data_IF_974693387844
#
_entry.id   IF_974693387844
#
_cell.length_a   1.000
_cell.length_b   1.000
_cell.length_c   1.000
_cell.angle_alpha   90.00
_cell.angle_beta   90.00
_cell.angle_gamma   90.00
#
_symmetry.space_group_name_H-M   'P 1'
#
loop_
_entity.id
_entity.type
_entity.pdbx_description
1 polymer ?
#
# COMPACT_ATOMS: atom_id res chain seq x y z
N UNK A 1 -26.61 21.73 -24.83
CA UNK A 1 -25.75 21.07 -23.89
C UNK A 1 -25.70 19.32 -23.72
N UNK A 2 -27.15 18.85 -23.98
CA UNK A 2 -27.86 17.77 -24.37
C UNK A 2 -27.01 17.14 -25.39
N UNK A 3 -26.51 17.10 -26.30
CA UNK A 3 -25.86 17.00 -27.54
C UNK A 3 -24.44 16.23 -27.47
N UNK A 4 -23.89 16.28 -26.64
CA UNK A 4 -22.11 16.16 -26.56
C UNK A 4 -22.50 14.77 -25.17
N UNK A 5 -22.81 15.00 -24.86
CA UNK A 5 -23.01 13.10 -23.64
C UNK A 5 -23.58 12.66 -23.98
N UNK A 6 -24.41 12.35 -25.38
CA UNK A 6 -25.11 11.30 -25.57
C UNK A 6 -23.82 10.53 -26.95
N UNK A 7 -23.35 11.48 -27.44
CA UNK A 7 -21.89 11.01 -28.04
C UNK A 7 -21.09 10.12 -27.30
N UNK A 8 -20.58 10.67 -26.40
CA UNK A 8 -19.49 10.45 -25.22
C UNK A 8 -19.84 9.07 -24.74
N UNK A 9 -21.14 9.11 -24.56
CA UNK A 9 -21.82 7.54 -23.90
C UNK A 9 -21.86 6.54 -25.18
N UNK A 10 -22.34 7.15 -26.11
CA UNK A 10 -22.20 6.10 -27.38
C UNK A 10 -20.51 5.69 -27.59
N UNK A 11 -19.79 6.44 -27.08
CA UNK A 11 -18.56 6.49 -27.27
C UNK A 11 -17.73 5.45 -26.52
N UNK A 12 -18.22 5.80 -25.51
CA UNK A 12 -17.74 5.03 -24.22
C UNK A 12 -18.22 3.48 -24.26
N UNK A 13 -19.63 3.08 -24.60
CA UNK A 13 -20.09 1.70 -25.06
C UNK A 13 -19.15 1.19 -26.14
N UNK A 14 -18.56 1.56 -27.02
CA UNK A 14 -18.10 1.30 -28.20
C UNK A 14 -16.88 0.89 -27.81
N UNK A 15 -16.22 1.63 -27.07
CA UNK A 15 -15.04 1.31 -26.46
C UNK A 15 -14.83 0.04 -25.92
N UNK A 16 -16.14 0.08 -24.52
CA UNK A 16 -16.06 -1.19 -23.85
C UNK A 16 -16.34 -2.53 -24.99
N UNK A 17 -17.29 -2.30 -25.97
CA UNK A 17 -17.56 -3.74 -26.97
C UNK A 17 -16.33 -3.68 -27.58
N UNK A 18 -14.97 -3.13 -28.26
CA UNK A 18 -14.44 -3.15 -28.77
C UNK A 18 -12.83 -3.57 -28.07
N UNK A 19 -12.70 -3.72 -26.97
CA UNK A 19 -11.82 -4.16 -26.09
C UNK A 19 -11.84 -5.01 -25.13
N UNK A 20 -12.83 -5.97 -25.72
CA UNK A 20 -13.42 -7.19 -25.10
C UNK A 20 -12.95 -7.80 -23.25
N UNK A 21 -13.80 -6.77 -23.02
CA UNK A 21 -14.44 -7.61 -21.61
C UNK A 21 -15.02 -8.82 -21.21
N UNK A 22 -14.05 -9.95 -22.12
CA UNK A 22 -14.28 -11.50 -21.84
C UNK A 22 -13.40 -11.92 -20.96
N UNK A 23 -14.02 -12.22 -19.58
CA UNK A 23 -13.60 -13.06 -18.84
C UNK A 23 -12.38 -13.70 -18.83
N UNK A 24 -11.12 -13.31 -18.57
CA UNK A 24 -9.92 -13.95 -18.79
C UNK A 24 -9.34 -15.19 -17.96
N UNK A 25 -9.90 -16.05 -18.51
CA UNK A 25 -9.62 -17.32 -18.17
C UNK A 25 -8.08 -17.50 -17.57
N UNK A 26 -7.86 -18.56 -16.67
CA UNK A 26 -6.34 -18.25 -15.84
C UNK A 26 -5.67 -19.13 -16.98
N UNK A 27 -5.17 -18.39 -17.57
CA UNK A 27 -3.77 -19.05 -18.68
C UNK A 27 -2.33 -19.29 -17.88
N UNK A 28 -1.81 -20.34 -18.49
CA UNK A 28 -0.39 -20.50 -17.70
C UNK A 28 0.79 -19.10 -17.45
N UNK A 29 0.25 -18.29 -18.41
CA UNK A 29 1.32 -17.12 -18.45
C UNK A 29 0.86 -16.11 -17.25
N UNK A 30 -0.20 -16.07 -16.86
CA UNK A 30 -0.94 -15.19 -15.60
C UNK A 30 0.08 -15.88 -14.57
N UNK A 31 0.21 -17.09 -14.16
CA UNK A 31 0.77 -17.80 -13.26
C UNK A 31 2.52 -16.92 -13.09
N UNK A 32 2.52 -17.22 -14.29
CA UNK A 32 4.39 -17.01 -14.88
C UNK A 32 4.57 -15.42 -14.34
N UNK A 33 3.71 -14.34 -15.02
CA UNK A 33 3.64 -13.22 -14.81
C UNK A 33 3.18 -12.87 -13.25
N UNK A 34 2.56 -13.24 -12.80
CA UNK A 34 2.30 -13.02 -10.80
C UNK A 34 3.64 -13.47 -10.04
N UNK A 35 4.79 -14.59 -10.80
CA UNK A 35 5.70 -14.99 -9.75
C UNK A 35 7.19 -14.24 -10.31
N UNK A 36 6.45 -13.23 -10.92
CA UNK A 36 7.67 -12.18 -11.25
C UNK A 36 7.81 -11.10 -9.97
N UNK A 37 6.90 -11.27 -9.39
CA UNK A 37 6.63 -10.38 -7.64
C UNK A 37 7.13 -9.00 -8.32
N UNK A 38 6.80 -8.44 -9.13
CA UNK A 38 7.22 -6.62 -9.45
C UNK A 38 6.99 -5.65 -8.74
N UNK A 39 7.73 -4.83 -8.26
CA UNK A 39 7.39 -3.81 -6.93
C UNK A 39 6.25 -2.51 -7.35
N UNK A 40 6.43 -2.94 -9.06
CA UNK A 40 5.98 -1.53 -9.35
C UNK A 40 5.41 -2.36 -10.66
N UNK A 41 4.44 -2.32 -11.74
CA UNK A 41 3.65 -2.73 -13.08
C UNK A 41 3.27 -1.35 -13.50
N UNK A 42 3.89 -0.65 -14.74
CA UNK A 42 3.68 0.81 -15.35
C UNK A 42 2.98 -0.27 -16.82
N UNK A 43 1.54 0.19 -17.56
CA UNK A 43 0.70 -0.14 -18.34
C UNK A 43 0.65 1.04 -19.41
N UNK A 44 0.06 0.53 -20.52
CA UNK A 44 -0.39 1.38 -21.49
C UNK A 44 -1.81 0.92 -21.73
N UNK A 45 -2.18 -0.49 -21.19
CA UNK A 45 -3.12 -1.60 -20.89
C UNK A 45 -4.38 -0.27 -20.49
N UNK A 46 -5.68 -0.84 -21.55
CA UNK A 46 -6.86 -0.60 -20.67
C UNK A 46 -7.57 -1.26 -19.37
N UNK A 47 -7.24 -2.66 -19.79
CA UNK A 47 -8.02 -3.81 -20.06
C UNK A 47 -7.62 -4.16 -17.86
N UNK A 48 -8.51 -4.64 -17.30
CA UNK A 48 -8.09 -4.64 -15.60
C UNK A 48 -7.31 -6.37 -15.37
N UNK A 49 -6.93 -6.90 -16.41
CA UNK A 49 -5.92 -8.19 -16.19
C UNK A 49 -5.00 -8.30 -14.91
N UNK A 50 -4.18 -7.36 -15.06
CA UNK A 50 -2.68 -6.94 -14.27
C UNK A 50 -3.49 -6.94 -12.71
N UNK A 51 -5.03 -6.40 -12.46
CA UNK A 51 -5.67 -6.23 -11.06
C UNK A 51 -6.25 -7.44 -11.06
N UNK A 52 -6.19 -8.34 -11.73
CA UNK A 52 -6.53 -9.70 -11.13
C UNK A 52 -5.49 -10.75 -11.20
N UNK A 53 -4.48 -10.23 -11.61
CA UNK A 53 -3.02 -11.20 -11.34
C UNK A 53 -2.23 -10.54 -9.89
N UNK A 54 -2.56 -9.08 -10.40
CA UNK A 54 -1.98 -8.93 -8.68
C UNK A 54 -3.33 -8.17 -7.99
N UNK A 55 -4.01 -9.01 -7.02
CA UNK A 55 -4.78 -8.30 -6.66
C UNK A 55 -4.58 -7.56 -4.92
N UNK A 56 -3.39 -7.25 -4.85
CA UNK A 56 -2.63 -7.01 -3.76
C UNK A 56 -2.13 -5.01 -4.10
N UNK A 57 -2.08 -5.13 -5.59
CA UNK A 57 -2.04 -4.32 -5.51
C UNK A 57 -2.77 -3.06 -5.84
N UNK A 58 -2.32 -1.66 -5.64
CA UNK A 58 -3.09 -0.44 -6.16
C UNK A 58 -3.21 -0.15 -7.09
N UNK A 59 -4.56 -0.13 -8.01
CA UNK A 59 -4.42 0.30 -9.21
C UNK A 59 -4.27 2.36 -9.29
N UNK A 60 -3.75 2.80 -9.94
CA UNK A 60 -3.32 3.83 -10.19
C UNK A 60 -3.44 4.80 -11.32
N UNK A 61 -4.75 5.68 -11.74
CA UNK A 61 -5.27 5.61 -12.90
C UNK A 61 -4.39 7.23 -13.03
N UNK A 62 -3.99 7.21 -14.23
CA UNK A 62 -3.27 9.02 -15.18
C UNK A 62 -2.70 9.18 -13.89
N UNK A 63 -3.71 10.18 -13.71
CA UNK A 63 -2.43 11.24 -12.55
C UNK A 63 -3.11 11.31 -11.00
N UNK A 64 -4.09 9.97 -10.76
CA UNK A 64 -4.51 10.15 -9.41
C UNK A 64 -3.13 9.61 -8.83
N UNK A 65 -2.26 9.60 -9.16
CA UNK A 65 -0.59 9.50 -8.28
C UNK A 65 -0.50 10.60 -7.35
N UNK A 66 -1.03 11.83 -7.94
CA UNK A 66 -1.17 13.18 -7.01
C UNK A 66 -2.21 13.46 -5.68
N UNK A 67 -2.87 12.41 -5.57
CA UNK A 67 -3.77 11.92 -4.54
C UNK A 67 -3.79 11.08 -3.23
N UNK A 68 -2.43 10.14 -3.76
CA UNK A 68 -2.10 9.12 -2.91
C UNK A 68 -0.42 9.67 -3.05
N UNK A 69 0.12 10.03 -1.64
CA UNK A 69 1.63 10.46 -1.76
C UNK A 69 2.15 9.25 -0.62
N UNK A 70 1.31 8.33 -0.30
CA UNK A 70 1.91 6.86 0.72
C UNK A 70 2.58 5.79 -0.35
N UNK A 71 1.83 6.18 -1.75
CA UNK A 71 1.98 5.43 -2.56
C UNK A 71 3.91 5.17 -2.97
N UNK A 72 4.37 4.12 -2.52
CA UNK A 72 5.92 3.79 -2.77
C UNK A 72 5.93 1.93 -3.29
N UNK A 73 5.01 1.05 -3.11
CA UNK A 73 5.18 -0.32 -3.38
C UNK A 73 3.87 -0.69 -3.74
N UNK A 74 3.62 -2.00 -4.59
CA UNK A 74 2.81 -2.68 -5.23
C UNK A 74 1.52 -1.83 -5.88
N UNK A 75 1.98 -1.20 -6.92
CA UNK A 75 1.36 -0.06 -7.68
C UNK A 75 0.83 -0.44 -9.04
N UNK A 76 0.04 -0.50 -9.91
CA UNK A 76 -0.41 -0.80 -11.23
C UNK A 76 -1.06 0.66 -11.69
N UNK A 77 0.47 1.33 -12.41
CA UNK A 77 0.02 2.68 -12.91
C UNK A 77 -0.81 2.06 -14.33
N UNK A 78 -1.79 2.65 -14.28
CA UNK A 78 -2.25 3.38 -15.88
C UNK A 78 -1.85 4.18 -16.62
N UNK A 79 -0.73 4.31 -17.40
CA UNK A 79 -0.35 5.63 -17.33
C UNK A 79 -1.72 6.38 -18.89
N UNK A 80 -2.21 5.59 -19.59
CA UNK A 80 -3.08 6.10 -20.59
C UNK A 80 -4.70 5.78 -19.86
N UNK A 81 -5.27 5.59 -18.82
CA UNK A 81 -6.27 5.56 -17.95
C UNK A 81 -6.69 4.45 -18.11
N UNK A 82 -7.99 4.28 -17.63
CA UNK A 82 -8.81 2.45 -17.50
C UNK A 82 -9.42 2.55 -17.75
N UNK A 83 -10.41 1.31 -18.38
CA UNK A 83 -11.41 1.11 -19.00
C UNK A 83 -12.84 1.25 -18.12
N UNK A 84 -12.65 0.96 -16.34
CA UNK A 84 -12.99 1.08 -15.67
C UNK A 84 -13.85 2.65 -15.08
N UNK A 85 -12.65 3.32 -15.62
CA UNK A 85 -12.94 5.01 -15.91
C UNK A 85 -12.37 5.49 -16.90
N UNK A 86 -13.73 5.21 -17.90
CA UNK A 86 -13.67 5.98 -19.62
C UNK A 86 -12.99 7.46 -19.66
N UNK A 87 -13.05 8.56 -18.83
CA UNK A 87 -12.84 9.72 -18.66
C UNK A 87 -11.29 9.55 -18.73
N UNK A 88 -10.64 9.06 -18.22
CA UNK A 88 -9.04 9.09 -18.06
C UNK A 88 -8.64 8.28 -19.36
N UNK A 89 -9.32 7.99 -20.29
CA UNK A 89 -8.69 7.28 -21.20
C UNK A 89 -7.98 8.07 -22.49
N UNK A 90 -6.78 7.79 -23.13
CA UNK A 90 -5.87 8.67 -23.41
C UNK A 90 -6.08 7.61 -25.07
N UNK A 91 -6.72 8.27 -26.11
CA UNK A 91 -6.94 7.32 -26.84
C UNK A 91 -6.58 7.89 -28.78
N UNK A 92 -7.38 9.49 -28.16
CA UNK A 92 -6.91 10.08 -29.46
C UNK A 92 -6.04 11.26 -29.01
N UNK A 93 -5.92 11.97 -30.33
CA UNK A 93 -4.79 12.96 -30.84
C UNK A 93 -4.80 13.89 -29.68
N UNK A 94 -5.90 14.53 -29.47
CA UNK A 94 -5.95 15.64 -28.21
C UNK A 94 -5.59 15.20 -27.28
N UNK A 95 -5.75 13.64 -26.71
CA UNK A 95 -6.03 13.53 -25.35
C UNK A 95 -4.71 13.16 -24.85
N UNK A 96 -3.64 12.76 -25.75
CA UNK A 96 -2.30 12.91 -25.93
C UNK A 96 -1.87 14.06 -25.62
N UNK A 97 -2.00 14.93 -26.23
CA UNK A 97 -1.35 16.52 -25.89
C UNK A 97 -1.85 16.58 -25.26
N UNK A 98 -3.24 16.43 -24.28
CA UNK A 98 -3.79 16.75 -22.71
C UNK A 98 -2.61 16.15 -22.00
N UNK A 99 -2.64 14.78 -22.35
CA UNK A 99 -1.51 13.86 -21.20
C UNK A 99 -0.11 14.25 -20.95
N UNK A 100 0.63 14.63 -22.15
CA UNK A 100 1.78 15.43 -22.76
C UNK A 100 1.75 16.50 -21.69
N UNK A 101 1.05 17.48 -21.98
CA UNK A 101 1.31 18.56 -21.40
C UNK A 101 0.98 18.48 -19.42
N UNK A 102 0.45 17.93 -19.24
CA UNK A 102 -0.35 17.38 -17.33
C UNK A 102 0.69 16.04 -16.88
N UNK A 103 1.67 15.14 -17.27
CA UNK A 103 2.21 14.46 -17.26
C UNK A 103 3.16 14.00 -15.96
N UNK A 104 3.66 16.09 -15.62
CA UNK A 104 5.04 16.15 -15.66
C UNK A 104 5.17 15.42 -14.27
N UNK A 105 4.29 15.14 -13.08
CA UNK A 105 4.67 14.61 -11.49
C UNK A 105 4.62 12.96 -12.27
N UNK A 106 3.56 12.79 -12.98
CA UNK A 106 3.38 11.23 -13.38
C UNK A 106 5.12 10.88 -13.84
N UNK A 107 6.06 11.51 -14.09
CA UNK A 107 6.68 11.52 -15.31
C UNK A 107 7.81 11.36 -14.17
N UNK A 108 8.06 12.37 -13.58
CA UNK A 108 9.26 12.52 -12.24
C UNK A 108 9.08 11.29 -11.12
N UNK A 109 7.77 10.76 -11.20
CA UNK A 109 7.72 9.57 -9.90
C UNK A 109 8.13 8.77 -10.60
N UNK A 110 7.91 8.28 -11.90
CA UNK A 110 8.04 6.93 -13.02
C UNK A 110 9.91 7.20 -13.20
N UNK A 111 10.34 8.19 -13.43
CA UNK A 111 11.75 8.52 -13.01
C UNK A 111 12.42 8.00 -12.43
N UNK A 112 11.99 8.02 -10.77
CA UNK A 112 12.41 7.73 -9.52
C UNK A 112 12.62 6.41 -9.70
N UNK A 113 11.54 5.85 -9.82
CA UNK A 113 11.55 4.37 -10.13
C UNK A 113 12.24 3.37 -10.91
N UNK A 114 12.47 4.43 -12.75
CA UNK A 114 13.54 3.62 -13.29
C UNK A 114 15.45 3.79 -12.58
N UNK A 115 15.17 4.69 -11.68
CA UNK A 115 16.64 4.72 -10.85
C UNK A 115 16.79 3.63 -9.92
N UNK A 116 16.25 3.34 -9.32
CA UNK A 116 15.18 2.46 -8.04
C UNK A 116 15.51 1.20 -8.26
N UNK A 117 15.29 0.51 -9.12
CA UNK A 117 14.86 -0.63 -9.58
C UNK A 117 14.94 -0.71 -10.88
N UNK A 118 15.55 -2.69 -11.14
CA UNK A 118 15.84 -3.00 -12.70
C UNK A 118 14.42 -2.27 -13.59
N UNK A 119 14.45 -2.26 -14.74
CA UNK A 119 13.30 -2.59 -15.82
C UNK A 119 12.99 -3.60 -16.24
N UNK A 120 12.05 -4.31 -16.57
CA UNK A 120 11.64 -4.65 -17.63
C UNK A 120 10.28 -4.62 -18.43
N UNK A 121 10.80 -4.37 -20.02
CA UNK A 121 9.78 -4.02 -20.68
C UNK A 121 8.97 -5.33 -21.49
N UNK A 122 8.00 -5.66 -21.50
CA UNK A 122 6.55 -6.94 -22.35
C UNK A 122 6.22 -6.34 -22.99
N UNK A 123 5.88 -7.27 -24.01
CA UNK A 123 4.92 -7.12 -24.67
C UNK A 123 4.82 -5.64 -25.89
N UNK A 124 5.94 -5.27 -25.99
CA UNK A 124 6.55 -3.51 -26.58
C UNK A 124 7.44 -3.98 -27.51
N UNK A 125 7.25 -3.38 -28.75
CA UNK A 125 8.38 -3.39 -29.80
C UNK A 125 9.52 -2.17 -29.48
N UNK A 126 10.90 -2.27 -29.71
CA UNK A 126 11.94 -1.20 -29.72
C UNK A 126 11.82 -0.15 -30.53
N UNK A 127 10.80 -0.39 -31.03
CA UNK A 127 11.04 0.98 -31.85
C UNK A 127 9.46 1.98 -31.53
N UNK A 128 8.25 1.08 -30.44
CA UNK A 128 7.64 2.07 -29.84
C UNK A 128 7.80 3.52 -29.58
N UNK A 129 7.04 4.18 -29.19
CA UNK A 129 7.08 5.53 -28.77
C UNK A 129 6.68 5.67 -27.42
N UNK A 130 6.53 5.31 -26.78
CA UNK A 130 6.03 4.97 -25.22
C UNK A 130 7.71 4.61 -24.90
N UNK A 131 8.38 3.46 -25.50
CA UNK A 131 9.58 3.21 -24.56
C UNK A 131 10.24 4.24 -25.26
N UNK A 132 10.14 4.88 -26.11
CA UNK A 132 11.30 5.73 -26.96
C UNK A 132 11.28 6.59 -25.41
N UNK A 133 10.10 7.42 -25.39
CA UNK A 133 10.27 8.44 -24.36
C UNK A 133 10.79 8.11 -22.98
N UNK A 134 9.99 6.73 -22.50
CA UNK A 134 10.95 6.26 -20.93
C UNK A 134 12.41 6.46 -21.20
N UNK A 135 12.63 5.76 -22.12
CA UNK A 135 14.22 5.52 -22.06
C UNK A 135 14.76 6.77 -22.43
N UNK A 136 14.34 8.00 -23.40
CA UNK A 136 14.45 9.02 -23.54
C UNK A 136 14.98 10.15 -22.40
N UNK A 137 13.95 10.05 -21.02
CA UNK A 137 14.22 10.36 -19.99
C UNK A 137 15.38 9.72 -19.40
N UNK A 138 15.07 8.43 -19.22
CA UNK A 138 16.38 7.87 -18.36
C UNK A 138 18.00 7.77 -18.88
N UNK A 139 17.65 8.20 -20.53
CA UNK A 139 19.33 8.49 -20.77
C UNK A 139 19.59 10.17 -20.52
N UNK A 140 18.80 10.90 -20.31
CA UNK A 140 18.70 12.14 -19.92
C UNK A 140 19.44 12.47 -18.44
N UNK A 141 18.55 11.63 -17.61
CA UNK A 141 18.71 11.37 -15.73
C UNK A 141 20.67 11.13 -15.66
N UNK A 142 20.90 9.88 -16.34
CA UNK A 142 22.02 8.90 -16.17
C UNK A 142 22.84 9.72 -16.78
N UNK A 143 22.95 10.96 -17.00
CA UNK A 143 23.82 10.96 -18.30
C UNK A 143 24.53 10.10 -19.10
N UNK A 144 23.85 8.72 -19.49
CA UNK A 144 24.42 7.42 -20.02
C UNK A 144 24.65 8.29 -21.49
N UNK A 145 26.08 7.49 -21.18
CA UNK A 145 27.06 7.90 -22.60
C UNK A 145 26.66 6.32 -23.30
N UNK A 146 26.83 6.38 -24.30
CA UNK A 146 26.65 4.85 -25.25
C UNK A 146 27.02 3.51 -24.46
N UNK A 147 27.70 3.33 -23.01
CA UNK A 147 27.45 2.13 -22.55
C UNK A 147 25.90 1.74 -22.38
N UNK A 148 26.54 0.56 -22.12
CA UNK A 148 25.60 -0.45 -21.79
C UNK A 148 24.56 0.35 -20.46
N UNK A 149 23.22 0.22 -20.62
CA UNK A 149 22.20 0.53 -18.98
C UNK A 149 22.08 -0.95 -18.66
N UNK A 150 22.84 -1.73 -17.11
CA UNK A 150 22.95 -2.90 -16.68
C UNK A 150 21.54 -3.44 -16.61
N UNK A 151 20.58 -2.15 -16.22
CA UNK A 151 19.42 -2.81 -15.38
C UNK A 151 18.09 -2.68 -15.79
N UNK A 152 18.12 -2.52 -17.70
CA UNK A 152 17.01 -2.26 -18.45
C UNK A 152 17.50 -3.63 -19.24
N UNK A 153 16.10 -4.17 -19.16
CA UNK A 153 15.97 -5.15 -19.97
C UNK A 153 14.52 -5.05 -21.01
N UNK A 154 14.54 -5.73 -22.41
CA UNK A 154 13.71 -5.84 -22.89
C UNK A 154 12.93 -7.43 -23.83
N UNK A 155 11.89 -7.68 -23.38
CA UNK A 155 11.58 -8.96 -24.17
C UNK A 155 11.19 -8.90 -25.54
N UNK A 156 11.56 -9.50 -26.29
CA UNK A 156 11.36 -9.82 -27.59
C UNK A 156 11.47 -11.11 -27.93
N UNK A 157 9.61 -11.38 -28.54
CA UNK A 157 9.44 -12.94 -28.73
C UNK A 157 10.06 -12.78 -30.29
N UNK A 158 10.49 -14.07 -30.40
CA UNK A 158 10.63 -14.68 -31.57
C UNK A 158 10.43 -16.56 -31.44
N UNK A 159 9.81 -16.65 -32.75
CA UNK A 159 9.12 -18.13 -32.91
C UNK A 159 9.88 -18.82 -33.54
N UNK A 160 11.07 -18.60 -33.90
CA UNK A 160 11.70 -19.36 -34.57
C UNK A 160 13.50 -19.73 -34.08
N UNK A 161 13.27 -18.99 -32.97
CA UNK A 161 14.61 -19.03 -31.98
C UNK A 161 14.15 -20.14 -31.24
N UNK A 162 15.57 -21.42 -31.19
CA UNK A 162 15.65 -22.51 -30.75
C UNK A 162 17.33 -23.03 -29.75
N UNK A 163 17.62 -23.47 -29.48
CA UNK A 163 18.63 -24.41 -28.81
C UNK A 163 19.74 -23.73 -29.25
N UNK A 164 19.94 -23.53 -30.83
CA UNK A 164 21.45 -23.61 -31.24
C UNK A 164 21.48 -22.53 -31.97
N UNK A 165 20.26 -20.98 -31.97
CA UNK A 165 20.21 -19.49 -31.75
C UNK A 165 21.25 -18.62 -30.94
N UNK A 166 21.68 -18.04 -31.58
CA UNK A 166 22.54 -17.17 -30.64
C UNK A 166 21.89 -15.54 -30.93
N UNK A 167 20.73 -15.25 -30.33
CA UNK A 167 19.98 -13.87 -30.42
C UNK A 167 21.01 -13.30 -29.95
N UNK A 168 21.19 -11.36 -30.52
CA UNK A 168 21.35 -10.91 -29.79
C UNK A 168 21.43 -10.42 -28.44
N UNK A 169 22.38 -10.23 -27.61
CA UNK A 169 21.71 -9.99 -25.89
C UNK A 169 21.74 -8.45 -25.47
N UNK A 170 22.22 -7.59 -26.68
CA UNK A 170 21.89 -6.00 -26.58
C UNK A 170 21.20 -5.52 -27.84
N UNK A 171 20.34 -4.25 -27.43
CA UNK A 171 19.53 -3.83 -28.20
C UNK A 171 20.39 -2.29 -27.92
N UNK A 172 20.71 -1.90 -29.48
CA UNK A 172 20.79 -0.32 -29.56
C UNK A 172 19.42 0.50 -30.07
N UNK A 173 18.84 1.50 -29.53
CA UNK A 173 17.24 2.08 -29.39
C UNK A 173 17.89 3.70 -29.81
N UNK A 174 17.49 4.09 -30.89
CA UNK A 174 17.41 5.97 -31.52
C UNK A 174 15.99 5.90 -30.50
N UNK A 175 16.42 6.78 -29.25
CA UNK A 175 15.59 7.68 -28.42
C UNK A 175 14.87 8.73 -28.85
N UNK A 176 15.73 9.56 -29.65
CA UNK A 176 15.25 11.10 -29.97
C UNK A 176 16.69 11.74 -30.92
N UNK A 177 16.85 12.42 -31.97
CA UNK A 177 17.79 12.82 -32.14
C UNK A 177 19.11 12.18 -32.32
N UNK A 178 20.44 12.57 -31.97
CA UNK A 178 21.24 11.91 -31.83
C UNK A 178 21.26 11.01 -30.65
N UNK A 179 20.80 11.30 -29.68
CA UNK A 179 20.38 9.85 -28.35
C UNK A 179 19.78 8.53 -28.71
N UNK A 180 20.88 7.66 -28.48
CA UNK A 180 20.94 6.43 -28.44
C UNK A 180 20.88 5.49 -27.45
N UNK A 181 20.90 4.93 -26.71
CA UNK A 181 20.68 4.19 -25.63
C UNK A 181 21.21 2.39 -26.04
N UNK A 182 22.12 1.87 -25.32
CA UNK A 182 22.30 0.09 -25.24
C UNK A 182 21.14 -0.50 -24.10
N UNK A 183 20.77 -1.29 -24.30
CA UNK A 183 19.45 -2.27 -23.21
C UNK A 183 19.82 -3.34 -23.51
N UNK A 184 20.08 -4.08 -22.55
CA UNK A 184 19.82 -5.67 -22.41
C UNK A 184 18.46 -6.21 -23.21
N UNK A 185 19.29 -7.21 -24.05
CA UNK A 185 17.81 -7.91 -25.02
C UNK A 185 17.80 -9.47 -24.73
N UNK A 186 16.32 -9.87 -24.26
CA UNK A 186 16.05 -11.06 -24.06
C UNK A 186 15.13 -11.51 -24.82
N UNK A 187 15.62 -12.20 -26.24
CA UNK A 187 15.15 -13.05 -27.34
C UNK A 187 14.55 -14.20 -27.03
N UNK A 188 13.44 -14.80 -26.93
CA UNK A 188 12.65 -15.83 -26.54
C UNK A 188 11.68 -16.16 -27.18
N UNK A 189 11.44 -17.46 -27.83
CA UNK A 189 9.73 -18.33 -27.75
C UNK A 189 9.26 -18.91 -26.67
N UNK A 190 9.62 -18.92 -25.69
CA UNK A 190 8.77 -18.75 -24.40
C UNK A 190 9.32 -17.99 -23.17
N UNK A 191 8.27 -17.18 -22.44
CA UNK A 191 9.14 -16.11 -21.88
C UNK A 191 8.87 -16.96 -20.28
N UNK A 192 8.44 -18.00 -20.51
CA UNK A 192 7.91 -18.56 -19.01
C UNK A 192 9.20 -19.16 -17.96
N UNK A 193 10.38 -19.28 -18.85
CA UNK A 193 11.87 -19.63 -18.23
C UNK A 193 12.24 -18.18 -17.51
N UNK A 194 11.78 -17.26 -18.64
CA UNK A 194 12.38 -15.70 -17.89
C UNK A 194 11.65 -14.87 -17.02
N UNK A 195 10.38 -15.50 -16.59
CA UNK A 195 9.19 -15.23 -15.48
C UNK A 195 10.08 -15.81 -14.46
N UNK A 196 10.42 -16.76 -14.53
CA UNK A 196 11.13 -17.96 -13.66
C UNK A 196 12.52 -17.44 -12.87
N UNK A 197 13.33 -16.96 -13.88
CA UNK A 197 14.90 -16.00 -13.50
C UNK A 197 14.59 -15.42 -12.65
N UNK A 198 13.55 -14.59 -12.85
CA UNK A 198 13.53 -12.58 -12.59
C UNK A 198 12.49 -12.64 -10.66
N UNK A 199 11.65 -14.18 -10.74
CA UNK A 199 10.76 -14.02 -9.59
C UNK A 199 11.55 -15.34 -8.71
N UNK A 200 12.93 -15.81 -8.68
CA UNK A 200 13.40 -16.19 -8.39
C UNK A 200 15.00 -15.80 -7.52
N UNK A 201 14.76 -14.69 -7.46
CA UNK A 201 15.67 -13.86 -6.72
C UNK A 201 15.55 -13.22 -4.95
N UNK A 202 14.75 -13.67 -5.08
CA UNK A 202 14.94 -13.48 -3.41
C UNK A 202 13.94 -13.88 -2.05
N UNK A 203 14.80 -14.41 -1.02
CA UNK A 203 14.48 -14.81 0.05
C UNK A 203 13.61 -13.78 1.15
N UNK A 204 12.89 -12.64 0.14
CA UNK A 204 12.04 -11.97 0.92
C UNK A 204 10.42 -12.90 0.94
N UNK A 205 10.45 -13.67 2.22
CA UNK A 205 8.91 -14.35 2.44
C UNK A 205 8.12 -13.27 2.26
N UNK A 206 6.74 -13.97 1.79
CA UNK A 206 5.80 -12.98 1.30
C UNK A 206 5.46 -11.84 2.37
N UNK A 207 6.23 -11.02 1.31
CA UNK A 207 6.03 -9.77 2.24
C UNK A 207 4.52 -8.90 2.01
N UNK A 208 3.64 -8.89 3.17
CA UNK A 208 2.57 -8.11 2.48
C UNK A 208 2.19 -7.06 1.95
N UNK A 209 2.31 -6.93 0.85
CA UNK A 209 2.60 -5.92 0.34
C UNK A 209 1.54 -4.69 0.51
N UNK A 210 -0.29 -5.19 0.92
CA UNK A 210 -0.61 -4.24 1.40
C UNK A 210 -0.94 -3.82 3.02
N UNK A 211 0.19 -4.50 3.78
CA UNK A 211 0.55 -4.21 4.70
C UNK A 211 1.67 -3.23 5.10
N UNK A 212 2.27 -3.39 3.53
CA UNK A 212 3.41 -2.16 3.71
C UNK A 212 3.07 -1.33 3.44
N UNK A 213 2.00 -1.25 2.38
CA UNK A 213 1.68 0.09 2.11
C UNK A 213 0.80 0.73 3.51
N UNK A 214 0.02 0.02 3.92
CA UNK A 214 -0.71 0.60 5.17
C UNK A 214 0.03 1.20 6.06
N UNK A 215 1.42 0.66 6.26
CA UNK A 215 2.17 0.59 7.08
C UNK A 215 3.02 2.09 6.64
N UNK A 216 3.22 2.45 5.48
CA UNK A 216 3.48 3.52 4.92
C UNK A 216 2.49 4.97 5.07
N UNK A 217 1.38 4.50 4.98
CA UNK A 217 0.42 5.30 4.83
C UNK A 217 -0.06 5.92 6.15
N UNK A 218 0.08 4.61 7.41
CA UNK A 218 -0.02 5.65 8.81
C UNK A 218 1.48 6.13 8.94
N UNK A 219 2.62 6.05 9.23
CA UNK A 219 3.78 6.46 9.06
C UNK A 219 4.15 8.18 8.53
N UNK A 220 3.07 8.00 7.52
CA UNK A 220 3.25 9.61 6.45
C UNK A 220 2.13 10.53 7.17
N UNK A 221 0.91 10.08 7.43
CA UNK A 221 -0.50 10.35 8.34
C UNK A 221 0.11 10.74 9.76
N UNK A 222 1.13 10.29 10.08
CA UNK A 222 1.72 10.63 11.90
C UNK A 222 2.94 11.54 11.45
N UNK A 223 3.68 11.64 10.59
CA UNK A 223 4.55 12.69 10.58
C UNK A 223 3.77 14.49 10.16
N UNK A 224 3.01 13.29 9.11
CA UNK A 224 1.67 15.00 8.49
C UNK A 224 0.86 15.59 10.08
N UNK A 225 0.78 14.67 10.70
CA UNK A 225 -0.16 15.30 12.04
C UNK A 225 0.65 16.34 12.75
N UNK A 226 2.44 15.02 13.42
CA UNK A 226 3.28 16.02 13.95
C UNK A 226 3.80 17.12 13.83
N UNK A 227 3.36 17.42 12.55
CA UNK A 227 4.04 18.88 12.14
C UNK A 227 3.23 19.81 12.97
N UNK A 228 2.24 19.87 13.54
CA UNK A 228 1.12 20.90 14.00
C UNK A 228 0.87 20.36 15.52
N UNK A 229 1.71 19.21 16.38
CA UNK A 229 1.94 19.37 17.95
C UNK A 229 2.75 18.03 18.57
N UNK A 230 3.99 18.16 18.76
CA UNK A 230 4.72 17.62 19.51
C UNK A 230 5.18 16.72 19.81
N UNK A 231 6.40 16.30 19.36
CA UNK A 231 7.21 15.23 19.58
C UNK A 231 6.41 14.28 20.27
N UNK A 232 6.65 12.80 19.94
CA UNK A 232 6.39 11.76 20.31
C UNK A 232 7.81 10.96 19.74
N UNK A 233 8.46 10.42 21.01
CA UNK A 233 9.88 9.64 20.27
C UNK A 233 9.68 8.16 20.55
N UNK A 234 9.77 7.85 18.82
CA UNK A 234 9.12 6.35 18.60
C UNK A 234 10.14 6.10 18.49
N UNK A 235 10.07 4.90 19.82
CA UNK A 235 11.08 3.81 20.43
C UNK A 235 11.22 2.60 20.02
N UNK A 236 12.45 2.94 18.99
CA UNK A 236 12.98 1.57 18.10
C UNK A 236 12.71 0.06 18.47
N UNK A 237 13.57 0.03 19.67
CA UNK A 237 13.77 -0.89 20.40
C UNK A 237 11.71 -2.29 20.60
N UNK A 238 10.75 -1.03 20.40
CA UNK A 238 9.53 -1.58 20.39
C UNK A 238 9.13 -2.21 19.09
N UNK A 239 9.81 -1.52 18.10
CA UNK A 239 9.70 -2.30 16.48
C UNK A 239 10.49 -3.11 16.02
N UNK A 240 11.59 -3.64 16.53
CA UNK A 240 12.36 -4.34 16.74
C UNK A 240 12.00 -5.79 16.91
N UNK A 241 11.66 -6.05 18.37
CA UNK A 241 10.84 -7.40 18.85
C UNK A 241 9.24 -7.33 18.10
N UNK A 242 8.70 -6.48 17.37
CA UNK A 242 7.58 -6.66 16.96
C UNK A 242 7.66 -7.45 15.66
N UNK A 243 8.39 -6.91 14.77
CA UNK A 243 9.29 -7.63 13.30
C UNK A 243 9.41 -9.47 13.79
N UNK A 244 10.01 -9.38 14.97
CA UNK A 244 10.38 -10.66 15.02
C UNK A 244 8.50 -11.84 15.12
N UNK A 245 7.57 -11.29 15.35
CA UNK A 245 6.34 -12.09 15.43
C UNK A 245 5.18 -11.26 14.77
N UNK A 246 4.72 -12.08 13.63
CA UNK A 246 3.80 -11.75 12.68
C UNK A 246 2.32 -11.36 13.12
N UNK A 247 2.16 -11.97 14.53
CA UNK A 247 1.11 -11.75 15.22
C UNK A 247 1.28 -10.04 15.87
N UNK A 248 2.20 -10.11 16.74
CA UNK A 248 2.49 -8.64 17.42
C UNK A 248 2.84 -7.31 16.47
N UNK A 249 3.17 -7.85 15.76
CA UNK A 249 3.50 -6.39 14.30
C UNK A 249 1.90 -5.56 13.99
N UNK A 250 1.12 -6.82 13.68
CA UNK A 250 -0.31 -6.59 13.19
C UNK A 250 -1.15 -5.78 14.40
N UNK A 251 -0.90 -6.50 15.60
CA UNK A 251 -1.24 -5.76 16.87
C UNK A 251 -0.98 -4.43 17.09
N UNK A 252 0.51 -4.08 17.01
CA UNK A 252 1.07 -2.88 17.18
C UNK A 252 0.16 -1.79 16.29
N UNK A 253 0.07 -2.23 14.60
CA UNK A 253 -0.10 -1.28 13.69
C UNK A 253 -1.81 -1.77 13.59
N UNK A 254 -2.73 -2.04 14.71
CA UNK A 254 -4.44 -2.04 14.56
C UNK A 254 -5.11 -2.52 13.18
N UNK A 255 -4.23 -3.84 12.42
CA UNK A 255 -4.84 -4.08 11.39
C UNK A 255 -5.19 -5.50 11.64
N UNK A 256 -5.09 -6.10 12.98
CA UNK A 256 -6.13 -7.12 12.76
C UNK A 256 -7.29 -6.70 13.33
N UNK A 257 -8.66 -7.01 12.49
CA UNK A 257 -9.82 -6.81 13.07
C UNK A 257 -9.71 -7.50 14.78
N UNK A 258 -10.40 -6.74 15.10
CA UNK A 258 -10.02 -6.55 16.59
C UNK A 258 -11.49 -7.46 17.22
N UNK A 259 -11.79 -9.00 17.29
CA UNK A 259 -12.63 -9.73 17.98
C UNK A 259 -11.26 -10.91 18.06
N UNK A 260 -11.03 -10.32 19.16
CA UNK A 260 -10.39 -11.34 19.60
C UNK A 260 -9.79 -10.52 21.11
N UNK A 261 -8.99 -12.08 22.16
CA UNK A 261 -7.90 -11.25 23.26
C UNK A 261 -7.00 -10.24 23.44
N UNK A 262 -6.75 -10.36 22.17
CA UNK A 262 -5.62 -9.49 22.12
C UNK A 262 -5.82 -7.81 21.78
N UNK A 263 -6.70 -7.69 20.77
CA UNK A 263 -7.84 -6.53 20.59
C UNK A 263 -7.93 -5.89 22.58
N UNK A 264 -8.78 -6.58 22.91
CA UNK A 264 -8.68 -5.93 24.36
C UNK A 264 -7.34 -5.36 25.20
N UNK A 265 -6.30 -6.38 25.10
CA UNK A 265 -5.50 -6.13 25.86
C UNK A 265 -4.50 -4.84 25.18
N UNK A 266 -4.67 -4.62 24.07
CA UNK A 266 -4.00 -3.39 23.96
C UNK A 266 -4.74 -2.19 24.10
N UNK A 267 -6.26 -2.17 23.80
CA UNK A 267 -7.36 -1.23 24.03
C UNK A 267 -7.09 -0.96 25.83
N UNK A 268 -7.28 -1.85 26.92
CA UNK A 268 -7.08 -1.72 27.95
C UNK A 268 -5.92 -2.81 28.68
N UNK A 269 -4.78 -2.40 28.46
CA UNK A 269 -3.83 -2.95 28.94
C UNK A 269 -3.42 -3.23 30.42
N UNK A 270 -3.72 -2.53 31.31
CA UNK A 270 -4.08 -2.60 32.58
C UNK A 270 -4.82 -3.37 33.72
N UNK A 271 -4.39 -3.93 35.04
CA UNK A 271 -5.02 -4.51 35.91
C UNK A 271 -5.33 -3.75 36.53
N UNK A 272 -6.42 -3.51 37.75
CA UNK A 272 -6.73 -2.69 38.76
C UNK A 272 -5.35 -2.39 39.42
N UNK A 273 -4.47 -2.96 39.97
CA UNK A 273 -3.52 -3.54 40.65
C UNK A 273 -2.60 -2.65 39.51
N UNK A 274 -1.98 -2.46 38.34
CA UNK A 274 -1.13 -1.22 37.52
C UNK A 274 -1.77 0.25 37.45
N UNK A 275 -3.74 0.38 37.37
CA UNK A 275 -3.80 1.05 37.66
C UNK A 275 -3.36 2.11 39.16
N UNK A 276 -4.10 0.87 40.14
CA UNK A 276 -2.73 1.87 41.66
C UNK A 276 -1.93 2.36 40.87
N UNK A 277 -0.56 1.16 41.00
CA UNK A 277 0.65 1.30 40.61
C UNK A 277 1.00 3.00 40.01
N UNK A 278 0.06 3.15 38.54
CA UNK A 278 0.57 3.95 37.81
C UNK A 278 -0.21 5.62 38.78
N UNK A 279 -1.07 5.46 39.79
CA UNK A 279 -1.88 6.35 40.33
C UNK A 279 -0.86 6.60 41.56
N UNK A 280 0.11 6.19 41.81
CA UNK A 280 1.15 6.10 42.99
C UNK A 280 0.44 5.46 44.10
N UNK A 281 -0.09 4.37 44.05
CA UNK A 281 -0.82 3.45 44.85
C UNK A 281 0.12 2.27 45.06
N UNK A 282 0.27 1.78 46.41
CA UNK A 282 0.87 0.21 46.71
C UNK A 282 0.35 -1.10 46.35
N UNK A 283 -1.69 -1.18 45.99
CA UNK A 283 -2.28 -1.36 46.40
C UNK A 283 -3.39 -1.15 45.37
N UNK A 284 -4.18 -1.88 44.65
CA UNK A 284 -5.00 -1.96 44.08
C UNK A 284 -6.36 -1.16 44.60
N UNK A 285 -6.34 -1.51 45.78
CA UNK A 285 -7.86 -0.57 46.95
C UNK A 285 -7.72 0.83 46.67
N UNK A 286 -6.36 1.18 46.42
CA UNK A 286 -5.94 2.88 46.16
C UNK A 286 -7.16 3.18 44.85
N UNK A 287 -6.73 2.69 43.96
CA UNK A 287 -7.85 2.80 42.60
C UNK A 287 -9.29 2.55 42.87
N UNK A 288 -9.24 1.57 43.70
CA UNK A 288 -10.93 0.72 43.36
C UNK A 288 -11.73 2.10 44.64
N UNK A 289 -11.45 2.60 45.38
CA UNK A 289 -11.62 3.81 46.39
C UNK A 289 -12.00 4.93 45.53
N UNK A 290 -10.75 5.38 44.27
CA UNK A 290 -11.28 6.16 43.12
C UNK A 290 -12.27 5.65 42.34
N UNK A 291 -12.83 4.90 41.99
CA UNK A 291 -13.81 4.33 41.34
C UNK A 291 -14.63 4.33 41.97
N UNK A 292 -15.28 4.07 43.14
CA UNK A 292 -16.55 4.70 44.06
C UNK A 292 -16.24 5.81 44.52
N UNK A 293 -15.29 6.61 44.51
CA UNK A 293 -15.65 8.10 44.93
C UNK A 293 -16.63 8.40 43.51
N UNK A 294 -15.58 8.11 42.54
CA UNK A 294 -16.02 8.29 40.69
C UNK A 294 -17.42 8.54 40.49
N UNK A 295 -18.11 6.99 41.10
CA UNK A 295 -19.63 7.11 41.40
C UNK A 295 -19.97 7.42 42.22
N UNK A 296 -19.81 7.71 43.26
CA UNK A 296 -20.60 9.24 44.42
C UNK A 296 -20.53 10.41 43.81
N UNK A 297 -19.44 10.98 42.86
CA UNK A 297 -19.23 12.30 42.55
C UNK A 297 -20.62 12.24 40.77
N UNK A 298 -20.76 11.12 40.60
CA UNK A 298 -21.36 11.13 38.98
C UNK A 298 -22.39 10.24 38.41
N UNK A 299 -22.38 9.50 39.48
CA UNK A 299 -23.78 8.34 39.29
C UNK A 299 -23.21 7.15 38.15
N UNK A 300 -22.13 7.44 37.74
CA UNK A 300 -21.36 6.47 36.60
C UNK A 300 -20.62 5.55 37.29
N UNK A 301 -20.76 3.73 37.27
CA UNK A 301 -20.59 2.84 37.94
C UNK A 301 -19.49 2.52 36.54
N UNK A 302 -18.36 2.23 36.90
CA UNK A 302 -17.77 2.10 35.68
C UNK A 302 -17.47 0.63 35.27
N UNK A 303 -17.79 -0.13 36.42
CA UNK A 303 -17.46 -1.36 36.68
C UNK A 303 -18.57 -2.34 35.84
N UNK A 304 -19.94 -1.94 35.69
CA UNK A 304 -21.19 -2.35 35.00
C UNK A 304 -21.49 -2.79 34.06
N UNK A 305 -20.66 -1.87 32.88
CA UNK A 305 -20.79 -2.11 31.76
C UNK A 305 -19.37 -2.28 31.17
N UNK A 306 -19.01 -2.91 30.06
CA UNK A 306 -17.56 -2.53 28.54
C UNK A 306 -17.91 -1.09 28.25
N UNK A 307 -17.04 -0.30 28.96
CA UNK A 307 -17.07 1.25 28.22
C UNK A 307 -15.24 1.71 28.47
N UNK A 308 -15.17 2.89 27.70
CA UNK A 308 -14.11 3.10 27.12
C UNK A 308 -13.00 3.27 28.58
N UNK A 309 -13.43 3.23 29.56
CA UNK A 309 -12.51 3.26 30.89
C UNK A 309 -12.59 1.72 31.48
N UNK A 310 -13.39 0.88 31.02
CA UNK A 310 -13.00 -0.56 31.32
C UNK A 310 -13.92 -1.91 30.80
N UNK A 311 -13.00 -2.77 30.54
CA UNK A 311 -13.71 -3.96 29.95
C UNK A 311 -13.76 -5.20 30.74
N UNK A 312 -14.64 -5.98 30.50
CA UNK A 312 -14.35 -7.51 31.28
C UNK A 312 -14.10 -8.58 30.82
N UNK A 313 -13.36 -8.98 30.48
CA UNK A 313 -12.56 -9.97 29.65
C UNK A 313 -12.92 -11.67 30.31
N UNK A 314 -14.01 -12.23 29.50
CA UNK A 314 -14.10 -13.76 30.05
C UNK A 314 -12.61 -14.64 30.23
N UNK A 315 -12.11 -15.04 30.93
CA UNK A 315 -10.57 -16.22 31.17
C UNK A 315 -11.29 -17.35 31.29
N UNK A 316 -12.66 -17.87 31.67
CA UNK A 316 -12.79 -19.25 31.76
C UNK A 316 -14.21 -19.72 31.25
N UNK A 317 -14.61 -21.04 31.35
CA UNK A 317 -16.03 -21.50 31.19
C UNK A 317 -17.48 -20.73 32.11
N UNK A 318 -16.74 -21.25 33.26
CA UNK A 318 -17.83 -19.89 34.07
C UNK A 318 -18.35 -18.95 34.13
N UNK A 319 -19.46 -18.43 34.71
CA UNK A 319 -19.81 -17.03 34.76
C UNK A 319 -18.72 -15.94 35.46
N UNK A 320 -18.47 -16.58 36.95
CA UNK A 320 -17.84 -15.88 37.71
C UNK A 320 -16.18 -15.96 37.18
N UNK A 321 -15.47 -16.59 36.08
CA UNK A 321 -14.14 -16.77 35.25
C UNK A 321 -13.86 -15.65 34.38
N UNK A 322 -13.63 -14.25 34.98
CA UNK A 322 -13.47 -13.27 34.74
C UNK A 322 -12.43 -12.22 34.56
N UNK A 323 -12.00 -11.39 33.92
CA UNK A 323 -10.58 -10.63 34.81
C UNK A 323 -10.92 -9.26 34.23
N UNK A 324 -11.13 -8.37 34.61
CA UNK A 324 -11.07 -6.65 34.87
C UNK A 324 -10.11 -6.18 34.20
N UNK A 325 -10.27 -5.61 33.12
CA UNK A 325 -9.26 -5.10 32.75
C UNK A 325 -9.50 -3.34 32.03
N UNK A 326 -8.43 -2.15 32.24
CA UNK A 326 -8.53 -1.11 32.23
C UNK A 326 -7.63 -0.05 30.89
N UNK A 327 -7.81 1.22 30.50
CA UNK A 327 -7.34 1.72 29.74
C UNK A 327 -6.86 2.65 29.95
N UNK A 328 -5.88 3.27 29.32
CA UNK A 328 -5.00 4.93 29.96
C UNK A 328 -6.05 5.71 30.65
N UNK A 329 -7.32 5.48 29.36
CA UNK A 329 -8.42 6.99 29.74
C UNK A 329 -8.74 6.92 31.01
N UNK A 330 -9.30 5.33 31.62
CA UNK A 330 -9.43 5.26 33.21
C UNK A 330 -8.22 5.60 34.28
N UNK A 331 -7.04 5.41 33.71
CA UNK A 331 -5.75 5.96 34.66
C UNK A 331 -5.89 7.67 34.78
N UNK A 332 -6.45 8.33 33.37
CA UNK A 332 -6.14 9.72 32.95
C UNK A 332 -7.61 10.37 34.18
N UNK A 333 -8.39 9.46 34.28
CA UNK A 333 -9.92 9.93 34.80
C UNK A 333 -9.30 9.52 36.31
N UNK A 334 -9.04 8.69 36.94
CA UNK A 334 -9.01 8.71 38.60
C UNK A 334 -7.74 9.18 39.11
N UNK A 335 -6.78 9.48 37.80
CA UNK A 335 -6.31 10.27 38.07
C UNK A 335 -6.53 12.10 38.84
N UNK A 336 -7.18 12.45 37.39
CA UNK A 336 -7.98 13.66 37.62
C UNK A 336 -9.05 13.70 39.15
N UNK A 337 -9.63 12.34 39.19
CA UNK A 337 -10.33 12.39 40.36
C UNK A 337 -9.77 12.51 41.77
N UNK A 338 -7.96 11.83 41.46
CA UNK A 338 -7.40 11.64 42.96
C UNK A 338 -6.84 13.06 43.61
N UNK A 339 -6.62 14.27 41.88
CA UNK A 339 -6.07 15.42 42.14
C UNK A 339 -7.12 16.60 42.36
N UNK A 340 -8.62 16.29 42.00
CA UNK A 340 -9.71 17.54 42.30
C UNK A 340 -10.12 18.21 41.35
N UNK A 341 -9.46 17.80 40.16
CA UNK A 341 -9.46 18.40 39.22
C UNK A 341 -10.94 18.28 38.13
N UNK A 342 -11.15 19.34 37.37
CA UNK A 342 -12.53 19.26 36.19
C UNK A 342 -12.22 17.81 35.70
N UNK A 343 -13.20 17.03 35.45
CA UNK A 343 -13.18 15.98 34.19
C UNK A 343 -14.64 15.74 33.31
N UNK A 344 -14.15 15.79 32.34
CA UNK A 344 -15.89 15.05 31.47
C UNK A 344 -15.31 13.49 31.29
N UNK A 345 -16.90 12.95 31.58
CA UNK A 345 -16.69 11.34 31.27
C UNK A 345 -16.96 11.45 28.91
N UNK A 346 -16.82 10.39 28.86
CA UNK A 346 -16.36 9.72 27.61
C UNK A 346 -18.37 9.93 27.28
N UNK A 347 -18.49 10.05 26.25
CA UNK A 347 -19.75 10.42 25.49
C UNK A 347 -20.39 8.71 26.11
N UNK A 348 -21.95 8.72 26.25
CA UNK A 348 -22.58 7.69 26.43
C UNK A 348 -22.26 6.96 28.32
N UNK A 349 -21.25 7.26 28.52
CA UNK A 349 -20.69 7.17 29.92
C UNK A 349 -21.19 8.33 31.48
N UNK A 350 -22.51 8.54 31.17
CA UNK A 350 -22.82 9.87 31.68
C UNK A 350 -24.30 9.18 32.94
N UNK A 351 -24.37 9.49 34.03
CA UNK A 351 -25.61 9.00 35.20
C UNK A 351 -26.46 9.16 34.95
#
# INVERSE_FOLDING_TARGET
>A
MYFNERQEKEYIDKIRSVLGVNNATHTGIHRAIFNLKPEHVITTNYDQLLELIFPDFERVVGQQVLSKPYLSIGEIFKIHGCISDPLSLVLTENDYKTFEADKKYLSAKLLTYFAEHPLLFIGYRAEDQNIKSILYDVTRMFKATQALTPNIYILEWDKDIGENSYPPRERVINVGGDVTIRIKSIVSSSFDWVFKAFGNNGTLEQINVKLLRALMARAFNLVRRDTLSKHVEVNFSMLEHAVENDENFAKILGITSLDGPASVNANYPYTLQMVAEKLGFTSWNGAHKLIELLEQMTSFDMKNSDNPYHFRLKTGKSESSFTRKYSEAAVTLLGKVKSGESFKLAQGCVG
#
